data_IF_153473994151
#
_entry.id   IF_153473994151
#
_cell.length_a   1.000
_cell.length_b   1.000
_cell.length_c   1.000
_cell.angle_alpha   90.00
_cell.angle_beta   90.00
_cell.angle_gamma   90.00
#
_symmetry.space_group_name_H-M   'P 1'
#
loop_
_entity.id
_entity.type
_entity.pdbx_description
1 polymer ?
#
# COMPACT_ATOMS: atom_id res chain seq x y z
N UNK A 1 35.46 -45.34 13.77
CA UNK A 1 36.72 -44.66 14.48
C UNK A 1 36.56 -43.27 14.53
N UNK A 2 37.14 -42.95 15.83
CA UNK A 2 37.51 -41.73 16.08
C UNK A 2 36.37 -41.54 16.98
N UNK A 3 36.82 -41.32 18.62
CA UNK A 3 36.12 -41.22 20.06
C UNK A 3 36.89 -39.36 20.15
N UNK A 4 36.22 -38.86 20.79
CA UNK A 4 36.68 -37.98 22.56
C UNK A 4 35.52 -37.20 23.14
N UNK A 5 34.78 -37.19 23.91
CA UNK A 5 34.61 -36.98 25.48
C UNK A 5 35.76 -36.04 25.84
N UNK A 6 35.14 -35.10 26.47
CA UNK A 6 34.97 -35.12 28.24
C UNK A 6 34.03 -33.95 28.52
N UNK A 7 33.58 -34.50 29.93
CA UNK A 7 32.71 -34.18 31.01
C UNK A 7 33.19 -33.33 32.48
N UNK A 8 32.13 -32.82 32.80
CA UNK A 8 32.80 -32.07 34.13
C UNK A 8 33.05 -31.07 34.68
N UNK A 9 32.80 -30.03 35.87
CA UNK A 9 33.97 -29.68 36.71
C UNK A 9 32.48 -28.10 37.61
N UNK A 10 31.73 -28.52 38.59
CA UNK A 10 31.08 -27.03 39.33
C UNK A 10 31.88 -26.69 40.10
N UNK A 11 32.22 -25.60 40.37
CA UNK A 11 32.30 -24.54 41.94
C UNK A 11 31.38 -23.99 41.96
N UNK A 12 31.21 -23.48 43.40
CA UNK A 12 30.14 -22.93 43.93
C UNK A 12 30.64 -21.98 45.06
N UNK A 13 30.27 -20.60 45.22
CA UNK A 13 30.25 -19.81 46.44
C UNK A 13 29.16 -19.04 46.01
N UNK A 14 28.12 -18.46 46.75
CA UNK A 14 27.78 -18.00 47.90
C UNK A 14 28.43 -16.63 47.98
N UNK A 15 27.87 -15.07 48.00
CA UNK A 15 26.67 -14.98 49.03
C UNK A 15 25.96 -14.06 48.38
N UNK A 16 24.67 -13.51 48.68
CA UNK A 16 24.08 -13.25 50.46
C UNK A 16 22.77 -13.32 49.94
N UNK A 17 21.75 -13.34 51.24
CA UNK A 17 20.54 -13.24 51.63
C UNK A 17 19.64 -11.96 52.28
N UNK A 18 18.66 -12.22 52.18
CA UNK A 18 17.98 -11.18 53.14
C UNK A 18 16.54 -11.56 52.67
N UNK A 19 15.79 -12.49 54.13
CA UNK A 19 15.12 -12.73 54.81
C UNK A 19 13.85 -11.78 54.44
N UNK A 20 12.62 -12.49 54.53
CA UNK A 20 11.40 -11.75 54.99
C UNK A 20 10.72 -11.13 56.12
N UNK A 21 9.29 -10.24 55.65
CA UNK A 21 8.45 -10.97 54.92
C UNK A 21 7.27 -9.69 54.82
N UNK A 22 6.20 -10.67 54.42
CA UNK A 22 5.55 -10.22 53.30
C UNK A 22 4.18 -9.68 54.36
N UNK A 23 3.37 -8.19 53.99
CA UNK A 23 1.44 -7.79 53.91
C UNK A 23 1.38 -6.93 55.37
N UNK A 24 -0.11 -6.16 55.50
CA UNK A 24 -0.67 -6.35 54.27
C UNK A 24 -0.89 -4.68 54.51
N UNK A 25 -2.32 -4.20 53.48
CA UNK A 25 -2.30 -3.00 53.21
C UNK A 25 -3.22 -2.17 54.03
N UNK A 26 -3.25 -0.25 53.94
CA UNK A 26 -4.20 0.42 54.16
C UNK A 26 -3.92 1.60 53.40
N UNK A 27 -4.72 2.06 52.07
CA UNK A 27 -5.87 3.16 52.16
C UNK A 27 -5.35 4.29 52.21
N UNK A 28 -6.25 4.84 51.09
CA UNK A 28 -6.50 6.72 50.43
C UNK A 28 -6.27 7.54 51.39
N UNK A 29 -5.72 8.53 50.72
CA UNK A 29 -5.60 10.00 50.45
C UNK A 29 -5.46 10.44 49.28
N UNK A 30 -6.01 11.65 48.61
CA UNK A 30 -5.49 12.50 47.83
C UNK A 30 -5.18 14.22 48.63
N UNK A 31 -4.31 14.61 48.40
CA UNK A 31 -4.28 15.57 48.50
C UNK A 31 -4.35 16.99 48.00
N UNK A 32 -5.31 17.83 47.60
CA UNK A 32 -5.91 19.14 46.45
C UNK A 32 -4.79 20.42 46.95
N UNK A 33 -3.88 20.95 45.79
CA UNK A 33 -3.40 21.73 45.99
C UNK A 33 -3.87 22.97 45.75
N UNK A 34 -4.48 23.54 47.30
CA UNK A 34 -5.05 24.92 46.88
C UNK A 34 -3.98 26.08 46.96
N UNK A 35 -3.97 26.81 45.60
CA UNK A 35 -2.85 28.20 45.82
C UNK A 35 -3.58 29.21 46.05
N UNK A 36 -3.32 29.52 47.58
CA UNK A 36 -3.38 31.01 47.57
C UNK A 36 -2.65 32.13 48.38
N UNK A 37 -2.30 32.92 47.36
CA UNK A 37 -1.42 33.52 47.37
C UNK A 37 -0.72 34.40 48.31
N UNK A 38 0.39 34.82 48.70
CA UNK A 38 1.67 35.25 49.64
C UNK A 38 1.46 36.66 49.29
N UNK A 39 0.66 37.44 50.17
CA UNK A 39 1.67 38.75 50.51
C UNK A 39 2.44 38.59 51.85
N UNK A 40 3.57 39.42 51.72
CA UNK A 40 4.91 39.27 52.41
C UNK A 40 4.28 39.20 54.05
N UNK A 41 5.03 37.97 54.62
CA UNK A 41 5.47 37.87 55.55
C UNK A 41 7.13 37.25 55.74
N UNK A 42 7.92 38.40 56.33
CA UNK A 42 8.93 38.44 57.29
C UNK A 42 9.14 37.24 58.21
N UNK A 43 9.37 36.18 57.90
CA UNK A 43 10.18 35.15 58.75
C UNK A 43 11.63 35.03 58.72
N UNK A 44 12.45 35.67 60.18
CA UNK A 44 13.53 35.50 60.27
C UNK A 44 13.89 34.04 60.60
N UNK A 45 14.83 33.81 60.03
CA UNK A 45 15.14 32.43 60.25
C UNK A 45 15.90 32.25 61.72
N UNK A 46 15.38 31.52 62.52
CA UNK A 46 16.20 30.93 63.91
C UNK A 46 16.64 29.41 63.94
N UNK A 47 17.85 29.39 64.55
CA UNK A 47 18.72 28.09 64.54
C UNK A 47 17.74 27.27 64.80
N UNK A 48 17.16 25.95 64.08
CA UNK A 48 16.32 24.43 65.01
C UNK A 48 17.77 24.04 65.42
N UNK A 49 18.34 24.19 67.09
CA UNK A 49 18.43 23.07 67.88
C UNK A 49 17.96 22.07 67.81
N UNK A 50 18.42 20.70 68.05
CA UNK A 50 17.66 19.60 67.06
C UNK A 50 17.00 18.84 68.30
N UNK A 51 15.92 17.83 68.23
CA UNK A 51 15.22 16.77 68.92
C UNK A 51 15.32 15.92 67.77
N UNK A 52 15.89 14.71 68.29
CA UNK A 52 16.12 13.34 67.43
C UNK A 52 14.98 12.88 66.46
N UNK A 53 15.03 12.47 65.37
CA UNK A 53 13.94 11.88 64.69
C UNK A 53 13.35 11.43 63.24
N UNK A 54 13.99 13.00 62.36
CA UNK A 54 14.31 13.09 60.80
C UNK A 54 15.90 13.34 60.81
N UNK A 55 15.91 12.24 60.29
CA UNK A 55 17.53 12.89 59.40
C UNK A 55 17.26 13.53 58.28
N UNK A 56 17.27 14.56 58.57
CA UNK A 56 17.45 16.13 57.65
C UNK A 56 19.05 16.00 56.67
N UNK A 57 19.24 15.25 55.79
CA UNK A 57 20.43 15.28 54.79
C UNK A 57 20.53 16.87 54.21
N UNK A 58 21.98 17.17 55.24
CA UNK A 58 22.19 18.58 54.25
C UNK A 58 22.63 19.07 52.78
N UNK A 59 21.86 19.43 51.81
CA UNK A 59 22.41 19.64 50.76
C UNK A 59 24.09 19.96 50.69
N UNK A 60 24.36 19.07 49.76
CA UNK A 60 26.03 19.80 49.36
C UNK A 60 26.27 20.38 48.70
N UNK A 61 25.21 20.97 47.89
CA UNK A 61 25.46 22.02 47.11
C UNK A 61 25.07 23.13 47.27
N UNK A 62 24.51 23.95 48.57
CA UNK A 62 24.07 25.32 49.13
C UNK A 62 24.19 24.96 51.17
N UNK A 63 24.56 23.86 50.98
CA UNK A 63 24.81 23.33 52.77
C UNK A 63 23.60 24.26 53.72
N UNK A 64 22.21 24.07 53.14
CA UNK A 64 20.99 24.25 53.98
C UNK A 64 21.16 25.82 53.75
N UNK A 65 21.91 26.68 53.41
CA UNK A 65 21.95 28.46 53.26
C UNK A 65 21.11 28.44 52.21
N UNK A 66 20.40 27.95 51.15
CA UNK A 66 19.66 28.38 50.06
C UNK A 66 19.96 29.28 49.38
N UNK A 67 21.46 29.77 49.60
CA UNK A 67 21.77 30.53 48.26
C UNK A 67 23.24 30.35 48.21
N UNK A 68 23.27 30.00 46.67
CA UNK A 68 24.50 29.39 45.89
C UNK A 68 25.67 30.93 45.28
N UNK A 69 26.68 30.70 45.63
CA UNK A 69 27.82 31.82 45.39
C UNK A 69 27.60 32.08 43.68
N UNK A 70 27.57 33.18 43.39
CA UNK A 70 27.62 33.58 41.92
C UNK A 70 28.53 32.87 41.05
N UNK A 71 30.22 32.54 41.34
CA UNK A 71 30.92 31.94 40.82
C UNK A 71 31.25 30.43 40.91
N UNK A 72 30.10 29.35 41.37
CA UNK A 72 29.36 28.44 41.31
C UNK A 72 28.30 28.17 40.01
N UNK A 73 27.68 28.79 40.06
CA UNK A 73 26.59 29.22 39.05
C UNK A 73 27.06 28.60 37.66
N UNK A 74 28.56 28.85 37.29
CA UNK A 74 29.13 28.97 35.87
C UNK A 74 29.48 27.30 35.80
N UNK A 75 29.76 26.46 37.16
CA UNK A 75 30.39 25.60 37.02
C UNK A 75 29.29 24.30 37.48
N UNK A 76 27.74 24.71 37.90
CA UNK A 76 26.41 23.87 37.87
C UNK A 76 26.04 23.45 36.75
N UNK A 77 26.75 22.56 36.35
CA UNK A 77 25.98 21.33 35.08
C UNK A 77 25.17 20.63 35.82
N UNK A 78 24.38 20.56 35.72
CA UNK A 78 23.17 19.67 35.80
C UNK A 78 23.99 18.06 35.34
N UNK A 79 24.34 17.27 36.47
CA UNK A 79 24.63 16.10 35.89
C UNK A 79 23.26 15.45 36.23
N UNK A 80 22.71 14.90 34.70
CA UNK A 80 21.81 13.66 35.47
C UNK A 80 22.44 12.77 35.45
N UNK A 81 22.18 11.94 36.98
CA UNK A 81 23.26 10.29 36.60
C UNK A 81 21.63 9.45 35.94
N UNK A 82 23.05 8.91 34.81
CA UNK A 82 22.55 7.94 33.97
C UNK A 82 21.68 6.85 34.18
N UNK A 83 21.49 6.53 35.74
CA UNK A 83 20.17 5.84 36.65
C UNK A 83 19.54 6.99 37.10
N UNK A 84 18.74 7.78 36.85
CA UNK A 84 18.08 9.03 37.61
C UNK A 84 16.65 8.02 37.17
N UNK A 85 16.08 7.29 38.54
CA UNK A 85 14.86 6.91 38.71
C UNK A 85 13.80 7.65 38.17
N UNK A 86 13.60 8.81 38.10
CA UNK A 86 12.54 9.58 37.64
C UNK A 86 12.31 9.84 36.09
N UNK A 87 13.18 9.52 35.23
CA UNK A 87 13.40 9.30 34.03
C UNK A 87 12.59 7.74 33.47
N UNK A 88 11.63 6.60 34.53
CA UNK A 88 10.98 5.61 33.94
C UNK A 88 11.73 5.33 33.15
N UNK A 89 13.15 4.20 32.75
CA UNK A 89 13.65 4.18 31.87
C UNK A 89 13.06 2.81 30.70
N UNK A 90 12.22 2.18 31.84
CA UNK A 90 11.12 0.88 31.36
C UNK A 90 10.52 1.40 30.67
N UNK A 91 9.67 2.15 31.17
CA UNK A 91 8.66 2.99 30.63
C UNK A 91 9.24 3.57 28.52
N UNK A 92 9.90 4.66 28.87
CA UNK A 92 10.64 4.97 27.85
C UNK A 92 11.18 3.75 26.95
N UNK A 93 11.32 2.82 27.41
CA UNK A 93 12.30 1.96 26.23
C UNK A 93 11.11 1.25 25.56
N UNK A 94 9.86 0.98 26.78
CA UNK A 94 8.38 0.20 25.89
C UNK A 94 7.89 1.39 24.98
N UNK A 95 7.18 2.57 25.50
CA UNK A 95 7.05 3.84 24.17
C UNK A 95 7.97 3.87 22.71
N UNK A 96 9.80 3.45 22.82
CA UNK A 96 10.62 3.59 21.73
C UNK A 96 10.32 2.18 21.19
N UNK A 97 10.36 1.06 21.79
CA UNK A 97 10.00 -0.36 20.86
C UNK A 97 8.45 -0.15 20.20
N UNK A 98 7.68 -0.04 20.80
CA UNK A 98 5.90 0.27 20.34
C UNK A 98 6.04 1.09 19.36
N UNK A 99 6.46 2.48 19.41
CA UNK A 99 6.64 3.94 17.73
C UNK A 99 7.40 2.99 17.35
N UNK A 100 8.85 2.55 17.22
CA UNK A 100 9.45 1.76 16.35
C UNK A 100 8.59 0.44 15.89
N UNK A 101 7.85 -0.29 16.57
CA UNK A 101 6.72 -1.49 15.98
C UNK A 101 5.58 -1.26 14.74
N UNK A 102 4.98 -0.08 15.51
CA UNK A 102 3.65 0.49 14.75
C UNK A 102 4.30 1.23 13.80
N UNK A 103 5.54 2.25 13.61
CA UNK A 103 6.27 2.57 12.26
C UNK A 103 6.26 1.66 11.01
N UNK A 104 6.75 0.14 11.78
CA UNK A 104 7.09 -0.95 10.89
C UNK A 104 5.74 -1.30 10.29
N UNK A 105 5.16 -1.43 11.13
CA UNK A 105 3.48 -1.61 10.97
C UNK A 105 2.59 -1.03 9.79
N UNK A 106 2.90 0.81 9.95
CA UNK A 106 2.22 1.17 9.39
C UNK A 106 2.87 1.09 7.69
N UNK A 107 4.22 1.59 7.73
CA UNK A 107 5.17 1.30 6.05
C UNK A 107 4.55 -0.33 5.32
N UNK A 108 5.06 -1.07 6.25
CA UNK A 108 4.13 -2.66 5.80
C UNK A 108 2.59 -2.57 5.00
N UNK A 109 2.12 -1.73 5.52
CA UNK A 109 0.38 -1.54 4.99
C UNK A 109 0.86 -0.48 4.13
N UNK A 110 1.14 0.58 4.53
CA UNK A 110 1.63 1.18 2.75
C UNK A 110 1.99 0.91 1.93
N UNK A 111 3.25 -0.21 1.77
CA UNK A 111 4.02 -0.71 0.99
C UNK A 111 2.76 -1.74 0.33
N UNK A 112 2.14 -2.76 1.03
CA UNK A 112 0.86 -3.55 0.99
C UNK A 112 0.41 -2.93 -0.16
N UNK A 113 -0.59 -2.13 0.18
CA UNK A 113 -1.46 -1.32 -0.39
C UNK A 113 -1.72 -0.35 -1.65
N UNK A 114 -0.47 0.67 -1.59
CA UNK A 114 0.37 0.79 -2.75
C UNK A 114 1.49 -0.05 -3.85
N UNK A 115 1.78 -0.81 -3.50
CA UNK A 115 2.67 -1.94 -4.23
C UNK A 115 1.80 -2.14 -5.64
N UNK A 116 2.54 -1.95 -6.83
CA UNK A 116 1.67 -2.29 -7.49
C UNK A 116 1.46 -3.42 -8.13
N UNK A 117 -0.08 -3.93 -8.57
CA UNK A 117 -0.48 -5.25 -8.90
C UNK A 117 -1.18 -5.03 -10.28
N UNK A 118 -0.87 -6.00 -10.89
CA UNK A 118 -1.47 -6.19 -12.15
C UNK A 118 -2.83 -6.17 -12.39
N UNK A 119 -2.97 -5.14 -13.48
CA UNK A 119 -3.98 -4.78 -14.49
C UNK A 119 -3.93 -5.95 -15.15
N UNK A 120 -5.33 -6.44 -15.68
CA UNK A 120 -5.47 -7.51 -16.44
C UNK A 120 -6.73 -7.18 -17.62
N UNK A 121 -6.07 -7.09 -18.96
CA UNK A 121 -7.02 -6.84 -20.06
C UNK A 121 -7.16 -7.94 -20.79
N UNK A 122 -8.55 -8.56 -20.98
CA UNK A 122 -8.93 -9.68 -21.79
C UNK A 122 -10.31 -9.59 -22.50
N UNK A 123 -9.93 -9.74 -24.17
CA UNK A 123 -10.86 -9.82 -25.17
C UNK A 123 -11.91 -10.23 -24.36
N UNK A 124 -12.79 -9.98 -24.51
CA UNK A 124 -14.50 -10.69 -24.35
C UNK A 124 -15.47 -11.36 -25.73
N UNK A 125 -14.31 -10.89 -26.96
CA UNK A 125 -14.95 -10.85 -28.16
C UNK A 125 -15.74 -9.92 -28.85
N UNK A 126 -16.29 -10.41 -30.11
CA UNK A 126 -17.16 -10.09 -30.97
C UNK A 126 -18.65 -9.19 -30.70
N UNK A 127 -19.31 -8.30 -30.62
CA UNK A 127 -20.82 -7.41 -30.11
C UNK A 127 -21.29 -7.75 -31.56
N UNK A 128 -20.94 -6.86 -32.23
CA UNK A 128 -21.75 -6.75 -33.47
C UNK A 128 -21.10 -6.31 -34.57
N UNK A 129 -21.00 -6.93 -35.71
CA UNK A 129 -20.66 -6.01 -37.32
C UNK A 129 -21.19 -5.98 -38.39
N UNK A 130 -20.54 -4.55 -39.12
CA UNK A 130 -21.66 -4.80 -40.08
C UNK A 130 -21.24 -4.50 -41.03
N UNK A 131 -21.23 -5.08 -42.29
CA UNK A 131 -20.81 -5.03 -44.03
C UNK A 131 -21.43 -4.31 -45.04
N UNK A 132 -20.03 -3.84 -45.27
CA UNK A 132 -20.82 -3.13 -46.35
C UNK A 132 -19.71 -3.50 -47.83
N UNK A 133 -19.98 -3.18 -49.24
CA UNK A 133 -19.13 -4.11 -50.26
C UNK A 133 -19.33 -2.89 -51.68
N UNK A 134 -17.96 -2.26 -51.76
CA UNK A 134 -18.27 -1.30 -52.63
C UNK A 134 -16.50 -1.51 -54.08
N UNK A 135 -16.90 -1.61 -54.81
CA UNK A 135 -15.76 -2.27 -56.10
C UNK A 135 -14.73 -2.76 -55.68
N UNK A 136 -15.10 -4.35 -55.30
CA UNK A 136 -14.34 -5.43 -54.70
C UNK A 136 -13.39 -5.41 -53.47
N UNK A 137 -13.59 -4.00 -52.43
CA UNK A 137 -13.48 -3.78 -51.80
C UNK A 137 -14.41 -4.79 -50.65
N UNK A 138 -14.60 -5.14 -49.10
CA UNK A 138 -15.21 -5.18 -48.39
C UNK A 138 -14.78 -4.20 -46.93
N UNK A 139 -15.68 -3.42 -46.90
CA UNK A 139 -15.94 -2.48 -45.44
C UNK A 139 -16.57 -3.93 -44.38
N UNK A 140 -15.90 -3.86 -43.12
CA UNK A 140 -16.28 -4.30 -41.90
C UNK A 140 -16.38 -3.29 -40.58
N UNK A 141 -17.67 -2.95 -40.32
CA UNK A 141 -17.65 -2.34 -39.19
C UNK A 141 -17.89 -2.78 -37.78
N UNK A 142 -16.81 -3.36 -36.99
CA UNK A 142 -16.43 -4.18 -35.82
C UNK A 142 -16.69 -3.80 -34.47
N UNK A 143 -17.60 -4.00 -33.62
CA UNK A 143 -17.85 -3.71 -32.49
C UNK A 143 -17.22 -4.60 -31.45
N UNK A 144 -16.49 -4.77 -30.89
CA UNK A 144 -15.79 -5.51 -29.25
C UNK A 144 -16.20 -5.17 -28.37
N UNK A 145 -16.07 -6.20 -27.26
CA UNK A 145 -16.15 -5.74 -25.79
C UNK A 145 -14.59 -6.55 -25.24
N UNK A 146 -13.95 -5.54 -24.19
CA UNK A 146 -12.62 -5.34 -23.76
C UNK A 146 -12.95 -5.39 -22.36
N UNK A 147 -12.58 -6.44 -21.57
CA UNK A 147 -12.78 -6.63 -20.08
C UNK A 147 -11.61 -5.75 -19.93
N UNK A 148 -11.43 -5.01 -18.14
CA UNK A 148 -10.25 -4.37 -17.87
C UNK A 148 -10.51 -4.76 -16.30
N UNK A 149 -9.55 -5.39 -16.09
CA UNK A 149 -9.70 -6.06 -14.91
C UNK A 149 -8.67 -5.43 -13.48
N UNK A 150 -9.31 -4.43 -12.51
CA UNK A 150 -8.13 -3.81 -11.50
C UNK A 150 -8.03 -4.56 -10.63
N UNK A 151 -6.51 -5.16 -10.54
CA UNK A 151 -6.29 -5.98 -9.17
C UNK A 151 -5.59 -4.85 -8.05
N UNK A 152 -5.32 -3.79 -7.96
CA UNK A 152 -5.48 -2.77 -7.33
C UNK A 152 -5.81 -2.60 -6.36
N UNK A 153 -5.62 -1.83 -4.79
CA UNK A 153 -6.69 -1.09 -3.88
C UNK A 153 -6.38 -0.04 -4.25
N UNK A 154 -6.45 0.77 -5.13
CA UNK A 154 -6.37 2.14 -5.55
C UNK A 154 -6.95 2.13 -7.13
N UNK A 155 -7.54 3.13 -7.44
CA UNK A 155 -8.52 3.44 -8.63
C UNK A 155 -7.36 3.78 -9.99
N UNK A 156 -7.47 3.41 -10.96
CA UNK A 156 -6.61 3.50 -11.97
C UNK A 156 -8.19 4.22 -13.27
N UNK A 157 -7.09 5.17 -14.26
CA UNK A 157 -7.69 5.68 -14.94
C UNK A 157 -6.99 5.67 -16.49
N UNK A 158 -7.76 4.86 -17.44
CA UNK A 158 -7.35 4.70 -19.25
C UNK A 158 -7.61 5.54 -19.32
N UNK A 159 -6.40 5.91 -20.17
CA UNK A 159 -6.46 7.29 -21.03
C UNK A 159 -6.29 7.40 -22.11
N UNK A 160 -5.74 6.48 -23.14
CA UNK A 160 -5.30 5.48 -24.08
C UNK A 160 -5.66 4.37 -24.96
N UNK A 161 -6.76 4.39 -25.67
CA UNK A 161 -7.04 3.06 -26.45
C UNK A 161 -5.82 2.91 -27.90
N UNK A 162 -5.22 2.63 -28.29
CA UNK A 162 -4.42 2.01 -29.79
C UNK A 162 -4.63 0.58 -30.02
N UNK A 163 -4.99 0.34 -31.39
CA UNK A 163 -5.32 -0.80 -32.00
C UNK A 163 -5.23 -0.91 -33.28
N UNK A 164 -4.55 -2.51 -33.55
CA UNK A 164 -4.31 -2.36 -35.82
C UNK A 164 -5.22 -3.79 -35.32
N UNK A 165 -6.41 -3.57 -36.71
CA UNK A 165 -6.66 -4.93 -37.04
C UNK A 165 -6.10 -5.52 -38.25
N UNK A 166 -5.36 -6.76 -38.76
CA UNK A 166 -5.06 -7.27 -39.61
C UNK A 166 -5.72 -8.57 -40.26
N UNK A 167 -5.75 -8.76 -41.60
CA UNK A 167 -6.24 -9.81 -41.97
C UNK A 167 -5.25 -10.09 -42.86
N UNK A 168 -4.92 -11.61 -42.62
CA UNK A 168 -3.74 -12.08 -43.30
C UNK A 168 -2.11 -11.49 -43.13
N UNK A 169 -2.26 -11.09 -42.06
CA UNK A 169 -0.96 -10.26 -41.41
C UNK A 169 -0.72 -7.99 -42.14
N UNK A 170 -1.86 -8.02 -43.32
CA UNK A 170 -1.66 -6.99 -43.75
C UNK A 170 -3.33 -6.05 -42.69
N UNK A 171 -2.20 -5.08 -41.95
CA UNK A 171 -3.15 -3.87 -41.76
C UNK A 171 -4.48 -3.21 -42.20
N UNK A 172 -5.67 -3.58 -41.81
CA UNK A 172 -7.11 -3.52 -42.39
C UNK A 172 -7.70 -2.29 -41.54
N UNK A 173 -7.77 -1.94 -40.40
CA UNK A 173 -7.77 -1.11 -39.56
C UNK A 173 -7.25 -0.73 -38.74
N UNK A 174 -7.74 0.32 -38.12
CA UNK A 174 -6.41 1.21 -37.18
C UNK A 174 -7.42 1.96 -36.32
N UNK A 175 -7.05 2.21 -35.08
CA UNK A 175 -7.74 2.92 -34.25
C UNK A 175 -7.04 3.57 -33.10
N UNK A 176 -7.18 4.77 -32.81
CA UNK A 176 -6.48 5.73 -31.75
C UNK A 176 -7.47 6.18 -31.17
N UNK A 177 -7.90 6.19 -29.76
CA UNK A 177 -8.83 6.61 -29.16
C UNK A 177 -8.20 7.55 -27.66
N UNK A 178 -8.50 9.01 -27.37
CA UNK A 178 -8.36 8.83 -26.22
C UNK A 178 -9.63 9.17 -25.55
N UNK A 179 -9.22 8.41 -23.97
CA UNK A 179 -10.20 7.61 -23.46
C UNK A 179 -10.07 8.61 -21.92
N UNK A 180 -11.46 8.77 -21.25
CA UNK A 180 -11.49 8.84 -19.80
C UNK A 180 -11.99 7.96 -19.01
N UNK A 181 -11.88 6.40 -18.49
CA UNK A 181 -12.39 5.99 -18.19
C UNK A 181 -12.03 5.49 -16.74
N UNK A 182 -12.75 5.67 -15.62
CA UNK A 182 -12.16 5.14 -14.36
C UNK A 182 -12.70 3.81 -13.96
N UNK A 183 -11.71 3.24 -13.18
CA UNK A 183 -11.80 2.29 -12.86
C UNK A 183 -11.32 1.75 -11.35
N UNK A 184 -12.67 1.32 -10.71
CA UNK A 184 -12.59 1.25 -8.99
C UNK A 184 -11.27 0.14 -8.78
N UNK A 185 -10.97 0.20 -7.28
CA UNK A 185 -10.20 -0.69 -6.90
C UNK A 185 -10.90 -1.95 -6.78
N UNK A 186 -9.54 -2.71 -7.07
CA UNK A 186 -10.72 -4.39 -7.23
C UNK A 186 -12.15 -4.31 -8.11
N UNK A 187 -12.16 -3.83 -8.71
CA UNK A 187 -13.28 -3.72 -9.71
C UNK A 187 -12.92 -4.44 -11.13
N UNK A 188 -14.22 -4.80 -11.70
CA UNK A 188 -13.73 -4.92 -13.72
C UNK A 188 -14.76 -4.48 -13.76
N UNK A 189 -14.54 -3.59 -15.34
CA UNK A 189 -15.41 -2.52 -16.19
C UNK A 189 -15.13 -3.16 -17.88
N UNK A 190 -16.38 -2.99 -18.28
CA UNK A 190 -16.24 -3.28 -19.88
C UNK A 190 -16.08 -2.30 -20.74
N UNK A 191 -15.49 -2.43 -21.90
CA UNK A 191 -15.31 -0.95 -22.77
C UNK A 191 -15.77 -1.34 -24.36
N UNK A 192 -16.25 -0.93 -24.85
CA UNK A 192 -16.71 -1.65 -26.39
C UNK A 192 -16.04 -0.19 -26.60
N UNK A 193 -15.12 -1.25 -27.94
CA UNK A 193 -14.33 -0.37 -28.76
C UNK A 193 -15.03 -0.75 -30.55
N UNK A 194 -15.27 -0.10 -31.49
CA UNK A 194 -15.51 0.03 -32.87
C UNK A 194 -13.95 0.31 -33.48
N UNK A 195 -14.12 -0.21 -34.82
CA UNK A 195 -13.12 -0.15 -35.86
C UNK A 195 -13.62 -0.48 -37.39
N UNK A 196 -13.75 0.61 -38.27
CA UNK A 196 -13.82 0.14 -39.08
C UNK A 196 -12.60 -0.33 -39.92
N UNK A 197 -12.86 -1.74 -40.95
CA UNK A 197 -11.91 -2.06 -41.57
C UNK A 197 -12.39 -1.78 -42.72
N UNK A 198 -11.36 -1.70 -43.55
CA UNK A 198 -10.83 -2.54 -45.28
C UNK A 198 -10.74 -3.17 -45.79
N UNK A 199 -11.27 -4.33 -46.35
CA UNK A 199 -10.09 -6.03 -46.96
C UNK A 199 -10.21 -5.25 -48.31
N UNK A 200 -9.11 -4.78 -48.90
CA UNK A 200 -8.54 -4.91 -50.17
C UNK A 200 -8.32 -6.28 -51.08
N UNK A 201 -9.14 -7.10 -50.52
CA UNK A 201 -8.70 -8.60 -51.44
C UNK A 201 -9.79 -9.50 -51.98
N UNK A 202 -9.16 -9.29 -53.37
CA UNK A 202 -10.33 -9.92 -54.33
C UNK A 202 -10.59 -11.51 -53.90
N UNK A 203 -9.63 -12.30 -53.46
CA UNK A 203 -10.20 -13.88 -53.11
C UNK A 203 -11.28 -13.53 -52.02
N UNK A 204 -10.89 -12.80 -50.68
CA UNK A 204 -11.75 -12.21 -49.68
C UNK A 204 -13.24 -12.07 -49.96
N UNK A 205 -13.51 -11.13 -51.01
CA UNK A 205 -14.79 -10.80 -51.77
C UNK A 205 -15.44 -11.86 -52.16
N UNK A 206 -14.42 -12.74 -53.11
CA UNK A 206 -15.19 -13.66 -53.80
C UNK A 206 -16.12 -14.54 -53.13
N UNK A 207 -15.26 -14.21 -51.44
CA UNK A 207 -15.59 -15.59 -50.40
C UNK A 207 -16.60 -15.11 -49.82
N UNK A 208 -16.77 -13.94 -49.74
CA UNK A 208 -18.15 -12.88 -49.10
C UNK A 208 -19.16 -12.60 -49.78
N UNK A 209 -19.02 -12.77 -51.07
CA UNK A 209 -20.02 -12.81 -51.77
C UNK A 209 -20.60 -13.49 -52.63
N UNK A 210 -20.33 -15.34 -52.80
CA UNK A 210 -20.32 -16.11 -53.22
C UNK A 210 -21.64 -17.34 -52.68
N UNK A 211 -22.44 -17.04 -53.56
CA UNK A 211 -23.76 -17.56 -52.96
C UNK A 211 -23.91 -19.15 -52.91
N UNK A 212 -23.31 -20.07 -53.29
CA UNK A 212 -23.01 -21.47 -53.13
C UNK A 212 -22.55 -21.79 -51.65
N UNK A 213 -21.83 -21.34 -51.18
CA UNK A 213 -21.32 -21.18 -49.81
C UNK A 213 -22.12 -20.37 -49.02
N UNK A 214 -22.74 -21.31 -47.65
CA UNK A 214 -23.34 -20.94 -46.73
C UNK A 214 -22.40 -20.54 -45.48
N UNK A 215 -21.14 -20.06 -45.53
CA UNK A 215 -20.42 -19.81 -44.59
C UNK A 215 -18.91 -18.97 -45.05
N UNK A 216 -19.24 -17.51 -44.76
CA UNK A 216 -18.91 -16.49 -45.25
C UNK A 216 -18.15 -15.59 -43.78
N UNK A 217 -16.91 -16.45 -43.27
CA UNK A 217 -15.96 -15.87 -42.35
C UNK A 217 -14.73 -15.25 -42.67
N UNK A 218 -13.98 -14.08 -42.05
CA UNK A 218 -13.06 -13.35 -42.06
C UNK A 218 -12.42 -13.57 -40.73
N UNK A 219 -11.34 -14.40 -40.59
CA UNK A 219 -10.17 -14.13 -39.98
C UNK A 219 -9.36 -12.92 -39.01
N UNK A 220 -9.76 -12.04 -38.49
CA UNK A 220 -9.03 -10.93 -38.21
C UNK A 220 -8.47 -11.15 -36.82
N UNK A 221 -7.12 -10.70 -37.29
CA UNK A 221 -6.00 -10.46 -36.34
C UNK A 221 -5.90 -8.97 -35.23
N UNK A 222 -6.52 -9.05 -33.83
CA UNK A 222 -6.65 -7.96 -33.21
C UNK A 222 -5.64 -7.35 -32.76
N UNK A 223 -4.95 -6.45 -32.76
CA UNK A 223 -3.92 -6.33 -31.57
C UNK A 223 -3.58 -4.91 -30.98
N UNK A 224 -3.16 -4.61 -29.84
CA UNK A 224 -3.69 -3.54 -29.02
C UNK A 224 -3.01 -3.27 -27.91
N UNK A 225 -2.58 -2.11 -27.24
CA UNK A 225 -2.66 -1.67 -26.31
C UNK A 225 -3.52 -0.37 -25.72
N UNK A 226 -3.51 -0.89 -24.10
CA UNK A 226 -3.90 0.02 -23.59
C UNK A 226 -3.08 0.77 -22.89
N UNK A 227 -3.41 2.06 -22.70
CA UNK A 227 -2.57 3.18 -21.54
C UNK A 227 -3.41 3.08 -20.32
N UNK A 228 -2.67 3.12 -19.27
CA UNK A 228 -3.43 2.76 -17.84
C UNK A 228 -2.86 4.22 -16.79
N UNK A 229 -3.13 5.21 -16.61
CA UNK A 229 -2.49 5.76 -15.09
C UNK A 229 -3.27 5.75 -14.08
N UNK A 230 -1.86 6.03 -13.15
CA UNK A 230 -2.33 5.80 -11.54
C UNK A 230 -1.17 6.32 -10.94
N UNK A 231 -1.22 6.73 -9.62
CA UNK A 231 -0.17 7.34 -8.66
C UNK A 231 1.00 8.40 -9.16
N UNK A 232 0.47 8.58 -10.94
CA UNK A 232 1.51 9.53 -11.35
C UNK A 232 2.50 8.89 -12.59
N UNK A 233 2.67 7.82 -12.47
CA UNK A 233 2.84 6.56 -13.16
C UNK A 233 1.97 6.13 -14.46
N UNK A 234 2.35 5.83 -15.66
CA UNK A 234 1.83 5.31 -16.71
C UNK A 234 2.04 4.06 -17.28
N UNK A 235 1.13 3.25 -17.30
CA UNK A 235 1.44 1.56 -17.49
C UNK A 235 0.92 1.37 -19.02
N UNK A 236 1.41 0.51 -20.31
CA UNK A 236 0.88 0.09 -21.49
C UNK A 236 0.61 -1.42 -21.45
N UNK A 237 -0.76 -2.00 -22.00
CA UNK A 237 -1.03 -3.09 -21.57
C UNK A 237 -1.43 -3.64 -23.19
N UNK A 238 -0.61 -4.78 -23.26
CA UNK A 238 -0.96 -4.88 -25.03
C UNK A 238 -2.03 -6.19 -24.40
N UNK A 239 -2.90 -6.42 -25.72
CA UNK A 239 -3.95 -7.43 -25.45
C UNK A 239 -3.48 -7.86 -27.12
N UNK A 240 -4.36 -9.41 -27.41
CA UNK A 240 -4.42 -9.73 -28.46
C UNK A 240 -5.66 -10.54 -28.59
N UNK A 241 -6.13 -11.21 -29.73
CA UNK A 241 -7.57 -11.19 -30.29
C UNK A 241 -7.66 -11.81 -31.47
N UNK A 242 -8.04 -13.09 -31.88
CA UNK A 242 -8.43 -13.22 -33.32
C UNK A 242 -9.59 -13.71 -33.32
N UNK A 243 -10.41 -13.44 -33.95
CA UNK A 243 -12.25 -13.19 -34.52
C UNK A 243 -12.56 -13.60 -35.38
N UNK A 244 -12.99 -14.51 -35.87
CA UNK A 244 -13.92 -15.04 -37.14
C UNK A 244 -15.10 -13.91 -37.02
N UNK A 245 -15.46 -13.20 -38.44
CA UNK A 245 -16.48 -12.26 -38.76
C UNK A 245 -17.04 -12.95 -39.62
N UNK A 246 -18.55 -13.05 -39.73
CA UNK A 246 -19.47 -13.20 -40.54
C UNK A 246 -19.50 -11.58 -41.71
N UNK A 247 -18.68 -12.20 -42.90
CA UNK A 247 -18.79 -10.85 -43.81
C UNK A 247 -19.68 -11.12 -45.15
N UNK A 248 -20.85 -11.33 -44.61
CA UNK A 248 -22.02 -11.23 -45.60
C UNK A 248 -23.41 -10.72 -44.94
N UNK A 249 -23.90 -10.83 -43.57
CA UNK A 249 -25.07 -9.90 -43.22
C UNK A 249 -24.45 -9.10 -41.93
N UNK A 250 -24.73 -8.60 -41.65
CA UNK A 250 -24.86 -7.85 -40.15
C UNK A 250 -25.21 -9.14 -39.31
N UNK A 251 -24.42 -8.97 -38.42
CA UNK A 251 -24.75 -9.94 -37.18
C UNK A 251 -24.29 -8.73 -35.49
N UNK A 252 -25.43 -9.03 -34.85
CA UNK A 252 -24.90 -8.91 -33.33
C UNK A 252 -25.14 -10.27 -32.88
N UNK A 253 -24.15 -10.58 -31.79
CA UNK A 253 -23.96 -11.76 -30.91
C UNK A 253 -24.49 -11.36 -29.79
N UNK A 254 -25.18 -12.32 -29.47
CA UNK A 254 -25.45 -12.16 -27.77
C UNK A 254 -24.49 -12.32 -26.85
N UNK A 255 -24.00 -11.42 -25.83
CA UNK A 255 -23.65 -12.24 -25.04
C UNK A 255 -23.13 -13.39 -24.85
N UNK A 256 -22.01 -13.66 -25.29
CA UNK A 256 -21.95 -15.50 -25.16
C UNK A 256 -20.55 -15.40 -24.12
N UNK A 257 -20.34 -15.19 -22.86
CA UNK A 257 -19.55 -15.48 -22.14
C UNK A 257 -18.94 -17.06 -22.16
N UNK A 258 -17.96 -16.73 -23.33
CA UNK A 258 -17.47 -18.23 -23.17
C UNK A 258 -15.62 -18.22 -22.59
N UNK A 259 -16.17 -18.70 -21.78
CA UNK A 259 -15.17 -19.31 -20.69
C UNK A 259 -13.62 -19.89 -21.35
N UNK A 260 -12.88 -18.93 -21.76
CA UNK A 260 -11.61 -19.76 -22.24
C UNK A 260 -11.20 -20.79 -21.40
N UNK A 261 -10.94 -21.94 -21.77
CA UNK A 261 -10.26 -23.17 -20.68
C UNK A 261 -9.13 -23.09 -20.49
N UNK A 262 -8.63 -23.55 -19.10
CA UNK A 262 -7.55 -23.43 -18.52
C UNK A 262 -6.13 -23.77 -19.30
#
# INVERSE_FOLDING_TARGET
MGKTFSQLGSWREDENKSILPSNPAIGSQAVSYFSTGSSKSLCSCVPCEGTAGASFVTCPTCQGSGKIPQELEKQLVALIPYGDQRLKPKHTKLFVFLAVLICLVTSSFIIFFLFPRSVVVQPAGLNSSTVAFDEADIYLNITNVLNISNGNYYPITVTQLTLEVLHLSLVVGQVSNNLLLHIGPLTSEQMFYAVATKIPDENTYKICTWLEIKVHHVLLHIQGTLTCSYLSHSEQLVFQSYEYVDCRGNASVPHQLTPHPP
#
